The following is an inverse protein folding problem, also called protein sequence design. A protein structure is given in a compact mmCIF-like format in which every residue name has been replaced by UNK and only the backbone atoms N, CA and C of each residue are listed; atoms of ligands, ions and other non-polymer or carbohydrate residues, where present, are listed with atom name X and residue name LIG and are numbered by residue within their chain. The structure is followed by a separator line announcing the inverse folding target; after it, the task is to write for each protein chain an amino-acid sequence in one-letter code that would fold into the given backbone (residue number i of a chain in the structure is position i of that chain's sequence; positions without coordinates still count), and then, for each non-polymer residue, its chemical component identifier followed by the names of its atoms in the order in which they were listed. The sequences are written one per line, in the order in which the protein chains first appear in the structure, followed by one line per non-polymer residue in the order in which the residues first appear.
data_IF_400177749784
#
_entry.id   IF_400177749784
#
_cell.length_a   1.000
_cell.length_b   1.000
_cell.length_c   1.000
_cell.angle_alpha   90.00
_cell.angle_beta   90.00
_cell.angle_gamma   90.00
#
_symmetry.space_group_name_H-M   'P 1'
#
loop_
_entity.id
_entity.type
_entity.pdbx_description
1 polymer ?
#
# COMPACT_ATOMS: atom_id res chain seq x y z
N UNK A 1 12.30 -11.85 -8.53
CA UNK A 1 12.35 -13.30 -9.37
C UNK A 1 13.03 -14.39 -8.67
N UNK A 2 12.75 -14.38 -7.44
CA UNK A 2 13.56 -15.55 -7.17
C UNK A 2 13.40 -17.14 -7.23
N UNK A 3 12.65 -17.43 -8.41
CA UNK A 3 12.47 -18.71 -9.22
C UNK A 3 11.51 -19.75 -8.27
N UNK A 4 10.26 -18.70 -7.40
CA UNK A 4 9.05 -19.19 -6.51
C UNK A 4 8.39 -18.54 -7.00
N UNK A 5 7.67 -19.07 -8.20
CA UNK A 5 6.24 -18.04 -8.79
C UNK A 5 5.47 -17.89 -7.70
N UNK A 6 4.33 -17.42 -7.10
CA UNK A 6 3.43 -17.16 -6.80
C UNK A 6 3.63 -17.61 -5.13
N UNK A 7 5.08 -17.17 -4.73
CA UNK A 7 5.40 -16.90 -3.36
C UNK A 7 6.01 -15.66 -2.74
N UNK A 8 5.18 -15.00 -2.10
CA UNK A 8 5.55 -13.65 -1.73
C UNK A 8 6.37 -13.67 -0.21
N UNK A 9 7.15 -12.96 -0.41
CA UNK A 9 8.03 -12.86 1.23
C UNK A 9 8.60 -11.80 1.68
N UNK A 10 7.29 -11.07 2.46
CA UNK A 10 8.10 -9.52 2.98
C UNK A 10 8.71 -9.13 4.27
N UNK A 11 9.38 -8.53 4.33
CA UNK A 11 10.08 -8.10 5.58
C UNK A 11 9.48 -6.57 6.27
N UNK A 12 8.87 -6.77 7.29
CA UNK A 12 8.32 -6.18 8.24
C UNK A 12 9.26 -5.77 9.82
N UNK A 13 10.29 -5.07 9.87
CA UNK A 13 11.34 -5.06 11.00
C UNK A 13 11.95 -6.85 11.09
N UNK A 14 11.46 -7.28 12.05
CA UNK A 14 11.88 -8.31 12.56
C UNK A 14 10.78 -9.66 12.29
N UNK A 15 10.19 -8.89 11.36
CA UNK A 15 8.67 -9.78 11.48
C UNK A 15 8.49 -10.13 9.62
N UNK A 16 8.12 -11.06 9.24
CA UNK A 16 7.56 -11.68 7.98
C UNK A 16 5.98 -11.92 7.42
N UNK A 17 5.66 -11.01 6.69
CA UNK A 17 4.28 -11.64 5.69
C UNK A 17 4.61 -12.15 4.07
N UNK A 18 4.19 -13.50 4.35
CA UNK A 18 4.37 -14.84 3.29
C UNK A 18 2.85 -14.99 2.81
N UNK A 19 2.75 -14.58 1.58
CA UNK A 19 1.32 -15.10 0.57
C UNK A 19 2.16 -16.36 -0.08
N UNK A 20 1.23 -17.03 -0.44
CA UNK A 20 1.19 -17.95 -1.54
C UNK A 20 0.32 -18.38 -2.25
N UNK A 21 0.26 -17.80 -3.29
CA UNK A 21 -0.66 -18.27 -4.50
C UNK A 21 -0.89 -18.98 -5.64
N UNK A 22 -0.08 -19.66 -5.85
CA UNK A 22 -0.02 -20.81 -6.52
C UNK A 22 0.27 -22.80 -5.61
N UNK A 23 -0.16 -23.04 -6.29
CA UNK A 23 -0.10 -24.83 -6.05
C UNK A 23 1.25 -25.09 -5.70
N UNK A 24 2.32 -24.64 -6.72
CA UNK A 24 3.50 -25.31 -6.59
C UNK A 24 4.08 -24.99 -5.16
N UNK A 25 4.41 -23.45 -4.75
CA UNK A 25 5.22 -23.43 -3.34
C UNK A 25 4.12 -23.65 -2.07
N UNK A 26 2.42 -24.33 -2.51
CA UNK A 26 1.90 -24.63 -1.37
C UNK A 26 2.25 -26.10 -1.00
N UNK A 27 3.04 -26.80 -1.62
CA UNK A 27 3.40 -27.87 -1.32
C UNK A 27 4.71 -28.15 -0.39
N UNK A 28 5.22 -26.95 -0.07
CA UNK A 28 6.43 -26.55 0.41
C UNK A 28 6.13 -25.70 1.71
N UNK A 29 5.22 -25.21 2.19
CA UNK A 29 5.02 -24.03 2.66
C UNK A 29 5.81 -24.38 3.97
N UNK A 30 5.44 -25.33 4.81
CA UNK A 30 6.17 -25.68 5.84
C UNK A 30 7.16 -25.57 6.02
N UNK A 31 8.28 -26.07 4.70
CA UNK A 31 9.73 -25.98 4.44
C UNK A 31 10.11 -24.36 4.10
N UNK A 32 8.73 -23.64 3.25
CA UNK A 32 9.54 -22.11 3.39
C UNK A 32 9.63 -21.54 5.05
N UNK A 33 8.84 -22.05 5.46
CA UNK A 33 8.71 -21.13 6.87
C UNK A 33 9.34 -21.48 8.12
N UNK A 34 9.83 -22.93 7.68
CA UNK A 34 11.03 -23.46 8.69
C UNK A 34 12.09 -22.82 8.12
N UNK A 35 12.44 -23.16 7.09
CA UNK A 35 13.61 -22.10 6.36
C UNK A 35 14.07 -20.77 6.64
N UNK A 36 12.91 -20.17 6.37
CA UNK A 36 12.49 -18.72 6.91
C UNK A 36 13.41 -17.89 8.03
N UNK A 37 12.46 -18.89 9.14
CA UNK A 37 12.67 -18.88 10.45
C UNK A 37 14.41 -19.13 11.01
N UNK A 38 14.66 -20.17 10.60
CA UNK A 38 16.31 -20.85 10.63
C UNK A 38 17.20 -19.46 9.98
N UNK A 39 17.07 -19.32 8.76
CA UNK A 39 18.03 -18.37 8.45
C UNK A 39 18.11 -17.05 8.68
N UNK A 40 16.55 -16.21 9.18
CA UNK A 40 16.30 -14.96 9.37
C UNK A 40 16.73 -14.69 10.91
N UNK A 41 16.20 -15.47 11.76
CA UNK A 41 16.20 -15.36 13.03
C UNK A 41 15.41 -14.28 13.60
N UNK A 42 13.69 -14.60 12.67
CA UNK A 42 13.06 -13.39 12.87
C UNK A 42 11.90 -13.95 14.02
N UNK A 43 11.56 -12.86 14.62
CA UNK A 43 10.43 -12.89 15.84
C UNK A 43 9.43 -13.69 15.44
N UNK A 44 8.58 -13.54 14.03
CA UNK A 44 7.60 -14.21 13.51
C UNK A 44 7.44 -14.14 12.37
N UNK A 45 6.45 -14.98 11.74
CA UNK A 45 5.52 -15.18 10.24
C UNK A 45 4.29 -14.83 10.42
N UNK A 46 3.73 -13.95 9.48
CA UNK A 46 2.27 -14.26 9.56
C UNK A 46 2.19 -14.71 8.35
N UNK A 47 1.05 -15.71 7.88
CA UNK A 47 0.31 -16.07 6.74
C UNK A 47 -0.66 -14.87 6.01
N UNK A 48 -0.44 -14.53 4.97
CA UNK A 48 -1.68 -13.98 4.09
C UNK A 48 -2.10 -14.41 3.02
N UNK A 49 -2.82 -15.73 2.83
CA UNK A 49 -3.03 -16.35 2.13
C UNK A 49 -4.74 -16.62 1.85
N UNK A 50 -5.30 -15.16 2.05
CA UNK A 50 -6.51 -15.23 1.62
C UNK A 50 -7.20 -14.33 0.78
N UNK A 51 -6.33 -14.30 -0.64
CA UNK A 51 -6.71 -14.15 -1.68
C UNK A 51 -7.50 -15.02 -2.33
N UNK A 52 -8.58 -14.77 -3.22
CA UNK A 52 -9.69 -15.44 -4.03
C UNK A 52 -8.73 -16.13 -5.18
N UNK A 53 -7.09 -15.80 -5.69
CA UNK A 53 -6.65 -16.39 -6.56
C UNK A 53 -6.45 -17.77 -6.16
N UNK A 54 -5.92 -18.18 -4.95
CA UNK A 54 -5.88 -19.32 -4.46
C UNK A 54 -7.18 -20.56 -4.58
N UNK A 55 -8.15 -19.94 -4.55
CA UNK A 55 -9.49 -20.66 -5.02
C UNK A 55 -9.54 -21.19 -6.57
N UNK A 56 -8.85 -20.14 -7.49
CA UNK A 56 -8.57 -20.73 -9.11
C UNK A 56 -7.63 -22.15 -9.24
N UNK A 57 -6.63 -21.73 -7.80
CA UNK A 57 -5.62 -23.32 -8.18
C UNK A 57 -6.34 -24.18 -7.04
N UNK A 58 -7.40 -24.32 -6.60
CA UNK A 58 -7.87 -25.30 -5.95
C UNK A 58 -7.82 -25.18 -4.02
N UNK A 59 -7.23 -24.16 -3.57
CA UNK A 59 -6.28 -23.88 -2.51
C UNK A 59 -7.34 -22.96 -1.55
N UNK A 60 -7.49 -23.78 -0.38
CA UNK A 60 -7.94 -22.71 0.50
C UNK A 60 -7.74 -21.54 1.26
N UNK A 61 -8.37 -20.65 1.59
CA UNK A 61 -7.93 -19.58 2.32
C UNK A 61 -7.05 -19.67 3.88
N UNK A 62 -5.89 -18.76 4.10
CA UNK A 62 -5.62 -19.35 5.14
C UNK A 62 -4.80 -17.98 5.73
N UNK A 63 -4.97 -17.36 6.74
CA UNK A 63 -4.67 -16.31 7.40
C UNK A 63 -4.32 -16.71 9.09
N UNK A 64 -2.82 -16.06 9.65
CA UNK A 64 -2.67 -16.62 10.81
C UNK A 64 -0.86 -16.42 11.08
N UNK A 65 -0.57 -16.56 12.14
CA UNK A 65 0.38 -16.45 12.34
C UNK A 65 1.01 -18.22 12.73
N UNK A 66 2.06 -18.38 11.90
CA UNK A 66 2.99 -19.85 11.64
C UNK A 66 4.02 -19.94 12.31
N UNK A 67 4.89 -18.94 12.61
CA UNK A 67 6.05 -18.93 13.81
C UNK A 67 6.30 -17.63 14.30
N UNK A 68 6.61 -18.28 15.83
CA UNK A 68 7.05 -17.19 16.81
C UNK A 68 5.78 -16.80 17.03
N UNK A 69 5.73 -15.47 17.77
CA UNK A 69 4.98 -14.19 17.89
C UNK A 69 5.00 -13.35 17.04
N UNK A 70 3.82 -13.11 16.79
CA UNK A 70 3.07 -11.16 15.89
C UNK A 70 2.72 -10.69 16.66
N UNK A 71 2.78 -9.36 17.00
CA UNK A 71 1.92 -8.30 17.37
C UNK A 71 0.72 -8.31 16.93
N UNK A 72 0.05 -7.99 17.78
CA UNK A 72 -1.55 -7.73 17.14
C UNK A 72 -1.51 -5.98 16.87
N UNK A 73 -0.47 -5.22 17.24
CA UNK A 73 -0.44 -3.97 16.95
C UNK A 73 0.23 -3.53 15.72
N UNK A 74 -0.11 -2.47 14.95
CA UNK A 74 1.19 -2.14 13.73
C UNK A 74 2.64 -2.10 14.25
N UNK A 75 3.48 -2.83 13.11
CA UNK A 75 4.50 -2.86 12.64
C UNK A 75 5.25 -1.49 12.65
N UNK A 76 6.15 -0.76 13.45
CA UNK A 76 7.35 0.67 13.11
C UNK A 76 8.21 0.22 12.43
N UNK A 77 8.01 0.37 10.77
CA UNK A 77 9.02 0.42 9.71
C UNK A 77 9.13 2.01 9.14
N UNK A 78 10.63 2.12 8.65
CA UNK A 78 11.29 3.05 8.27
C UNK A 78 11.93 2.48 6.60
N UNK A 79 11.37 3.71 6.19
CA UNK A 79 11.46 3.86 4.71
C UNK A 79 11.76 5.16 3.93
N UNK A 80 13.18 5.39 3.60
CA UNK A 80 14.02 6.58 3.31
C UNK A 80 13.75 7.50 4.70
N UNK A 81 13.94 7.69 5.80
CA UNK A 81 13.84 8.70 6.73
C UNK A 81 12.25 8.83 6.97
N UNK A 82 11.32 8.42 6.41
CA UNK A 82 9.55 8.02 6.42
C UNK A 82 9.12 7.08 7.64
N UNK A 83 8.65 7.09 9.14
CA UNK A 83 7.90 6.55 9.80
C UNK A 83 6.73 5.88 8.96
N UNK A 84 6.29 4.51 8.99
CA UNK A 84 5.58 3.80 8.87
C UNK A 84 5.16 3.12 9.63
N UNK A 85 3.58 2.95 9.65
CA UNK A 85 2.87 1.46 11.07
C UNK A 85 2.22 0.43 10.19
N UNK A 86 3.04 -0.52 10.12
CA UNK A 86 2.26 -1.35 8.99
C UNK A 86 1.81 -2.82 9.97
N UNK A 87 0.55 -2.62 8.88
CA UNK A 87 -0.41 -3.31 9.87
C UNK A 87 -0.72 -4.96 8.67
N UNK A 88 0.27 -6.12 8.80
CA UNK A 88 0.62 -7.17 8.56
C UNK A 88 -1.07 -7.94 8.87
N UNK A 89 -1.48 -7.90 9.28
CA UNK A 89 -3.17 -8.85 9.69
C UNK A 89 -4.04 -8.38 8.49
N UNK A 90 -4.16 -6.98 8.88
CA UNK A 90 -5.20 -6.58 7.92
C UNK A 90 -5.00 -5.09 6.98
N UNK A 91 -4.04 -5.50 6.35
CA UNK A 91 -3.43 -4.28 5.71
C UNK A 91 -3.23 -5.01 4.43
N UNK A 92 -3.66 -4.09 3.21
CA UNK A 92 -3.40 -4.31 2.02
C UNK A 92 -2.18 -5.50 1.46
N UNK A 93 -2.14 -6.26 0.50
CA UNK A 93 -1.09 -7.05 -0.08
C UNK A 93 -0.66 -7.67 1.49
N UNK A 94 0.82 -8.14 1.51
CA UNK A 94 1.27 -8.27 2.69
C UNK A 94 1.31 -7.30 3.68
N UNK A 95 0.93 -6.05 4.10
CA UNK A 95 0.83 -4.99 4.45
C UNK A 95 0.98 -3.80 4.45
N UNK A 96 1.59 -4.05 3.31
CA UNK A 96 2.19 -2.52 2.71
C UNK A 96 2.70 -2.92 1.31
N UNK A 97 2.79 -1.68 0.01
CA UNK A 97 3.17 -1.38 -0.89
C UNK A 97 4.79 -1.20 -0.90
N UNK A 98 5.61 -2.21 -0.90
CA UNK A 98 6.80 -2.13 -0.89
C UNK A 98 7.44 -1.74 -2.33
N UNK A 99 6.69 -2.39 -3.66
CA UNK A 99 7.06 -2.24 -4.75
C UNK A 99 6.86 -0.58 -5.26
N UNK A 100 5.97 0.72 -4.24
CA UNK A 100 5.97 1.72 -4.54
C UNK A 100 7.31 2.75 -3.98
N UNK A 101 8.36 2.12 -3.19
CA UNK A 101 9.11 2.70 -2.46
C UNK A 101 10.28 3.89 -3.41
N UNK A 102 10.28 3.46 -4.29
CA UNK A 102 11.63 4.27 -5.42
C UNK A 102 10.05 5.36 -6.01
N UNK A 103 9.01 5.30 -6.34
CA UNK A 103 8.01 6.15 -7.09
C UNK A 103 7.64 7.20 -5.41
N UNK A 104 7.14 6.62 -4.24
CA UNK A 104 7.00 7.46 -3.37
C UNK A 104 8.64 8.65 -3.00
N UNK A 105 9.66 7.75 -3.10
CA UNK A 105 11.08 9.07 -3.38
C UNK A 105 11.00 9.58 -4.01
N UNK A 106 10.50 9.25 -5.37
CA UNK A 106 10.73 10.28 -6.96
C UNK A 106 10.02 11.69 -6.42
N UNK A 107 8.55 10.99 -5.94
CA UNK A 107 7.45 12.17 -5.85
C UNK A 107 7.98 13.16 -4.59
N UNK A 108 8.71 12.79 -3.42
CA UNK A 108 9.45 13.60 -2.65
C UNK A 108 10.52 14.84 -3.28
N UNK A 109 11.31 14.20 -4.34
CA UNK A 109 12.30 14.96 -4.94
C UNK A 109 11.44 15.70 -5.93
N UNK A 110 10.17 15.53 -6.71
CA UNK A 110 10.05 16.56 -7.76
C UNK A 110 8.56 17.20 -6.62
N UNK A 111 9.12 17.60 -5.23
CA UNK A 111 7.43 18.05 -4.61
C UNK A 111 7.80 19.58 -4.54
N UNK A 112 8.95 19.89 -4.32
CA UNK A 112 9.25 21.36 -3.77
C UNK A 112 8.46 22.74 -4.19
N UNK A 113 7.90 23.20 -2.94
CA UNK A 113 6.89 24.62 -3.56
C UNK A 113 5.91 24.04 -4.29
N UNK A 114 5.43 22.79 -4.39
CA UNK A 114 4.63 22.12 -5.23
C UNK A 114 2.79 22.04 -5.26
N UNK A 115 1.62 22.53 -4.95
CA UNK A 115 0.45 21.85 -4.54
C UNK A 115 0.12 20.81 -5.31
N UNK A 116 0.19 19.43 -4.79
CA UNK A 116 0.30 18.12 -4.63
C UNK A 116 -1.23 17.79 -4.85
N UNK A 117 -1.44 16.70 -5.52
CA UNK A 117 -3.06 15.88 -5.42
C UNK A 117 -2.16 14.87 -5.25
N UNK A 118 -2.74 13.65 -4.61
CA UNK A 118 -2.59 12.50 -4.45
C UNK A 118 -3.43 11.34 -3.96
N UNK A 119 -4.34 11.21 -5.19
CA UNK A 119 -5.61 10.25 -5.74
C UNK A 119 -5.35 8.67 -5.24
N UNK A 120 -6.56 8.34 -4.66
CA UNK A 120 -6.05 6.81 -4.00
C UNK A 120 -5.16 6.57 -2.92
N UNK A 121 -5.45 7.66 -2.25
CA UNK A 121 -4.10 7.98 -1.34
C UNK A 121 -3.45 6.83 -0.01
N UNK A 122 -4.86 6.17 0.31
CA UNK A 122 -4.66 5.32 0.86
C UNK A 122 -4.19 5.95 2.48
N UNK A 123 -3.01 4.89 3.08
CA UNK A 123 -2.35 5.59 4.36
C UNK A 123 -1.63 6.67 4.28
N UNK A 124 -1.64 7.54 2.62
CA UNK A 124 -0.91 9.07 2.55
C UNK A 124 0.42 8.36 2.31
N UNK A 125 1.03 7.35 1.88
CA UNK A 125 2.30 7.42 1.84
C UNK A 125 3.06 8.34 0.80
N UNK A 126 2.39 8.46 -0.69
CA UNK A 126 3.44 9.32 -0.86
C UNK A 126 2.91 10.84 -0.93
N UNK A 127 1.69 11.17 -0.02
CA UNK A 127 1.79 12.68 0.94
C UNK A 127 3.37 12.47 1.29
N UNK A 128 3.35 12.15 2.26
CA UNK A 128 4.50 11.89 3.02
C UNK A 128 5.48 12.18 2.61
N UNK A 129 5.78 11.95 1.53
CA UNK A 129 7.01 11.94 1.04
C UNK A 129 7.06 13.19 -0.09
N UNK A 130 6.13 14.14 -0.37
CA UNK A 130 5.36 15.29 -1.01
C UNK A 130 5.93 15.92 -0.02
N UNK A 131 5.78 16.11 1.26
CA UNK A 131 5.72 16.93 2.60
C UNK A 131 6.87 16.85 2.66
N UNK A 132 7.91 15.64 3.04
CA UNK A 132 9.03 15.84 3.06
C UNK A 132 10.01 16.78 1.85
N UNK A 133 9.61 16.53 0.84
CA UNK A 133 9.89 16.98 -0.39
C UNK A 133 9.57 18.75 -0.34
N UNK A 134 9.31 19.13 0.70
CA UNK A 134 9.07 20.59 0.68
C UNK A 134 7.89 20.99 -0.10
N UNK A 135 6.72 20.00 -0.18
CA UNK A 135 5.33 20.53 -0.84
C UNK A 135 4.40 21.92 -0.32
N UNK A 136 4.19 22.29 -1.04
CA UNK A 136 3.36 23.55 -0.51
C UNK A 136 2.29 23.50 0.27
N UNK A 137 1.71 22.55 -0.46
CA UNK A 137 0.31 21.90 0.10
C UNK A 137 0.00 20.41 -0.50
N UNK A 138 -0.42 19.70 0.08
CA UNK A 138 -0.95 18.20 -0.27
C UNK A 138 -2.05 17.74 0.36
N UNK A 139 -2.86 17.58 -1.05
CA UNK A 139 -4.51 17.20 -1.30
C UNK A 139 -3.76 15.56 -0.83
N UNK A 140 -4.71 14.61 -0.13
CA UNK A 140 -4.76 13.43 -0.51
C UNK A 140 -6.38 12.86 0.12
N UNK A 141 -7.02 12.12 -1.02
CA UNK A 141 -8.04 11.95 -1.76
C UNK A 141 -8.40 10.46 -1.27
N UNK A 142 -9.00 9.79 -0.27
CA UNK A 142 -9.35 8.59 -0.41
C UNK A 142 -10.77 7.94 0.11
N UNK A 143 -11.54 6.97 -0.26
CA UNK A 143 -12.71 6.54 0.23
C UNK A 143 -12.86 6.30 1.54
N UNK A 144 -11.73 5.70 2.36
CA UNK A 144 -11.63 5.11 3.29
C UNK A 144 -10.95 6.05 4.52
N UNK A 145 -12.26 6.08 5.34
CA UNK A 145 -11.98 6.88 6.79
C UNK A 145 -10.80 6.59 7.63
N UNK A 146 -10.78 5.14 7.63
CA UNK A 146 -9.93 4.27 8.48
C UNK A 146 -8.69 4.91 7.68
N UNK A 147 -8.04 4.79 6.29
CA UNK A 147 -7.23 4.87 5.77
C UNK A 147 -6.51 6.55 6.32
N UNK A 148 -7.40 7.52 5.77
CA UNK A 148 -7.01 8.69 6.10
C UNK A 148 -6.48 9.28 7.62
N UNK A 149 -7.56 8.54 8.36
CA UNK A 149 -7.12 8.92 10.05
C UNK A 149 -5.29 8.32 10.20
N UNK A 150 -5.18 7.42 9.67
CA UNK A 150 -3.87 7.08 9.70
C UNK A 150 -2.67 7.62 8.81
N UNK A 151 -2.74 8.36 8.09
CA UNK A 151 -2.12 9.19 7.00
C UNK A 151 -2.12 10.21 8.13
N UNK A 152 -3.12 10.59 8.85
CA UNK A 152 -3.32 11.58 9.76
C UNK A 152 -2.25 11.69 10.45
N UNK A 153 -2.13 10.39 11.69
CA UNK A 153 -1.53 10.07 12.29
C UNK A 153 0.16 9.88 11.93
N UNK A 154 0.78 9.68 10.99
CA UNK A 154 1.82 9.03 10.17
C UNK A 154 2.31 10.76 10.12
N UNK A 155 1.33 11.76 9.47
CA UNK A 155 1.99 13.06 9.54
C UNK A 155 2.60 13.61 10.70
N UNK A 156 1.60 13.46 12.13
CA UNK A 156 2.49 13.53 13.56
C UNK A 156 3.58 13.34 13.57
N UNK A 157 3.36 11.83 13.21
CA UNK A 157 4.72 10.91 14.06
C UNK A 157 5.93 11.23 13.26
N UNK A 158 5.50 11.76 12.20
CA UNK A 158 6.73 11.96 11.32
C UNK A 158 7.37 13.16 11.12
N UNK A 159 6.46 13.63 12.22
CA UNK A 159 6.87 15.88 12.69
C UNK A 159 6.60 16.82 11.21
N UNK A 160 5.74 16.30 10.38
CA UNK A 160 5.56 17.16 8.86
C UNK A 160 4.53 17.77 9.45
N UNK A 161 4.40 19.01 8.67
CA UNK A 161 3.42 19.77 8.41
C UNK A 161 1.87 19.77 8.56
N UNK A 162 0.87 19.04 9.26
CA UNK A 162 -0.08 18.87 9.26
C UNK A 162 -0.52 19.91 8.27
N UNK A 163 -0.34 21.38 8.60
CA UNK A 163 -1.13 22.80 8.01
C UNK A 163 -1.06 22.44 6.58
N UNK A 164 -0.02 22.16 5.71
CA UNK A 164 -0.09 21.80 4.45
C UNK A 164 -0.74 20.55 4.15
N UNK A 165 -1.26 20.09 4.44
CA UNK A 165 -2.54 18.64 4.20
C UNK A 165 -3.61 18.77 3.87
N UNK A 166 -4.60 18.47 2.89
CA UNK A 166 -5.72 18.09 3.20
C UNK A 166 -5.86 16.34 2.80
N UNK A 167 -7.21 16.19 4.02
CA UNK A 167 -7.46 15.39 3.81
C UNK A 167 -8.88 15.00 3.30
N UNK A 168 -9.40 14.67 2.28
CA UNK A 168 -10.80 14.15 1.83
C UNK A 168 -11.42 12.63 1.82
N UNK A 169 -12.44 12.43 2.26
CA UNK A 169 -13.02 11.71 2.71
C UNK A 169 -14.06 11.55 1.48
N UNK A 170 -13.34 10.83 -0.04
CA UNK A 170 -13.95 11.13 -1.15
C UNK A 170 -14.32 10.01 -2.35
N UNK A 171 -14.97 9.86 -3.25
CA UNK A 171 -14.95 8.60 -4.58
C UNK A 171 -14.17 9.95 -5.40
N UNK A 172 -13.18 9.11 -5.69
CA UNK A 172 -11.74 9.82 -6.13
C UNK A 172 -12.30 10.83 -7.72
N UNK A 173 -13.54 10.07 -8.33
CA UNK A 173 -13.67 10.40 -9.49
C UNK A 173 -14.96 11.66 -9.14
N UNK A 174 -15.53 11.99 -8.44
CA UNK A 174 -16.40 12.67 -7.96
C UNK A 174 -15.08 13.64 -7.91
N UNK A 175 -14.41 13.82 -6.73
CA UNK A 175 -13.53 14.65 -6.76
C UNK A 175 -13.02 15.22 -7.66
N UNK A 176 -11.99 14.74 -9.03
CA UNK A 176 -11.84 15.24 -9.79
C UNK A 176 -12.44 15.93 -10.55
N UNK A 177 -13.72 15.17 -10.63
CA UNK A 177 -14.69 16.27 -11.52
C UNK A 177 -15.22 17.31 -10.97
N UNK A 178 -15.25 17.64 -9.37
CA UNK A 178 -15.45 18.86 -8.85
C UNK A 178 -14.49 19.38 -9.16
N UNK A 179 -13.12 19.51 -9.07
CA UNK A 179 -11.87 20.13 -9.43
C UNK A 179 -11.55 20.90 -10.45
N UNK A 180 -11.89 19.95 -11.68
CA UNK A 180 -12.22 20.21 -13.33
C UNK A 180 -13.66 20.97 -13.51
N UNK A 181 -14.82 21.12 -12.62
CA UNK A 181 -15.41 21.83 -12.94
C UNK A 181 -15.58 23.41 -12.33
N UNK A 182 -14.51 23.44 -11.15
CA UNK A 182 -13.95 24.97 -10.59
C UNK A 182 -12.85 25.18 -10.92
N UNK A 183 -12.31 24.58 -11.99
CA UNK A 183 -10.73 25.16 -12.44
C UNK A 183 -9.81 25.11 -11.53
N UNK A 184 -9.97 24.03 -10.31
CA UNK A 184 -8.76 23.59 -9.88
C UNK A 184 -7.59 23.18 -10.36
N UNK A 185 -6.56 23.59 -10.21
CA UNK A 185 -5.03 23.17 -10.60
C UNK A 185 -4.07 22.93 -9.36
N UNK A 186 -3.16 21.54 -10.23
CA UNK A 186 -2.26 21.59 -8.48
C UNK A 186 -1.13 20.94 -10.11
N UNK A 187 0.18 21.52 -9.21
CA UNK A 187 1.37 21.19 -10.05
C UNK A 187 2.18 19.61 -10.53
N UNK A 188 1.43 18.99 -9.68
CA UNK A 188 1.92 17.43 -9.62
C UNK A 188 1.16 16.22 -9.03
N UNK A 189 0.69 15.75 -9.69
CA UNK A 189 -0.99 15.04 -9.10
C UNK A 189 0.04 13.26 -9.10
N UNK A 190 -0.37 12.84 -8.16
CA UNK A 190 -0.03 11.07 -8.12
C UNK A 190 -1.53 10.29 -8.56
N UNK A 191 -1.79 9.41 -9.05
CA UNK A 191 -2.69 9.10 -9.79
C UNK A 191 -2.56 7.37 -9.31
N UNK A 192 -2.65 6.96 -8.75
CA UNK A 192 -2.21 5.54 -8.37
C UNK A 192 -3.94 4.33 -7.87
N UNK A 193 -4.78 4.41 -8.76
CA UNK A 193 -6.02 3.98 -8.71
C UNK A 193 -5.80 1.99 -8.61
N UNK A 194 -6.59 1.57 -8.04
CA UNK A 194 -7.19 0.14 -7.56
C UNK A 194 -7.37 -0.51 -9.28
N UNK A 195 -7.26 -1.93 -9.06
CA UNK A 195 -7.66 -2.47 -10.45
C UNK A 195 -8.72 -2.36 -10.48
N UNK A 196 -9.11 -1.23 -11.62
CA UNK A 196 -10.60 -1.55 -12.31
C UNK A 196 -10.78 -2.78 -13.33
N UNK A 197 -10.24 -3.60 -13.89
CA UNK A 197 -10.09 -4.36 -14.56
C UNK A 197 -9.69 -6.27 -13.96
N UNK A 198 -10.52 -7.37 -13.46
CA UNK A 198 -10.59 -8.48 -12.86
C UNK A 198 -10.48 -9.28 -13.66
N UNK A 199 -11.53 -9.05 -14.64
CA UNK A 199 -11.40 -10.47 -15.74
C UNK A 199 -11.54 -9.80 -17.34
N UNK A 200 -11.33 -10.46 -17.92
CA UNK A 200 -11.41 -10.24 -19.71
C UNK A 200 -12.68 -9.48 -19.59
N UNK A 201 -13.79 -9.56 -19.65
CA UNK A 201 -15.39 -9.67 -19.76
C UNK A 201 -15.34 -8.17 -19.27
N UNK A 202 -14.78 -7.54 -18.22
CA UNK A 202 -14.57 -6.41 -18.04
C UNK A 202 -13.59 -5.31 -18.37
N UNK A 203 -12.94 -5.65 -19.31
CA UNK A 203 -12.14 -4.30 -19.97
C UNK A 203 -12.45 -3.50 -20.75
N UNK A 204 -13.79 -3.37 -21.44
CA UNK A 204 -14.33 -1.67 -21.95
C UNK A 204 -14.36 -0.97 -20.77
N UNK A 205 -14.74 -2.17 -19.66
CA UNK A 205 -15.89 -0.89 -18.09
C UNK A 205 -14.11 -0.66 -17.67
N UNK A 206 -13.38 -1.23 -17.44
CA UNK A 206 -12.25 -0.73 -16.68
C UNK A 206 -11.47 0.14 -17.55
N UNK A 207 -10.79 0.41 -18.86
CA UNK A 207 -10.50 1.30 -19.91
C UNK A 207 -11.56 2.52 -19.45
N UNK A 208 -12.39 2.04 -19.41
CA UNK A 208 -13.14 3.70 -19.05
C UNK A 208 -12.95 4.20 -18.14
N UNK A 209 -12.91 3.55 -16.78
CA UNK A 209 -12.54 3.96 -15.78
C UNK A 209 -11.34 4.53 -15.72
N UNK A 210 -10.29 4.21 -16.56
CA UNK A 210 -8.77 4.64 -16.91
C UNK A 210 -8.77 5.76 -17.56
N UNK A 211 -9.66 5.90 -18.47
CA UNK A 211 -9.68 7.40 -19.20
C UNK A 211 -10.39 8.57 -18.58
N UNK A 212 -11.55 7.74 -17.33
CA UNK A 212 -12.20 9.04 -16.53
C UNK A 212 -11.19 9.64 -15.90
N UNK A 213 -10.40 9.31 -15.29
CA UNK A 213 -9.63 9.70 -14.11
C UNK A 213 -8.15 10.34 -14.52
N UNK A 214 -8.12 10.28 -15.61
CA UNK A 214 -6.69 10.71 -16.67
C UNK A 214 -7.32 11.66 -17.56
#
# INVERSE_FOLDING_TARGET
NDGIPGCIIDKYGEYYSVEILAAGPEKYREIIYKVLAKKTGCKGIFERCDSDVRKKEGMEKRTGVVYGIVPETPIPMAENGIRFLIDIRNGHKTGYYLDQRDARKRIGELSSGKKVLNCFCYTGGFGLFALKGNASHVYQVDVSKSALKIAKELLIENKLPTAKATHTEADVFQYLRKCRDKGETFDLIVLDPPKFVEAKDHLQKGARGYKDIN
#
